data_IF_832748027029
#
_entry.id   IF_832748027029
#
_cell.length_a   1.000
_cell.length_b   1.000
_cell.length_c   1.000
_cell.angle_alpha   90.00
_cell.angle_beta   90.00
_cell.angle_gamma   90.00
#
_symmetry.space_group_name_H-M   'P 1'
#
loop_
_entity.id
_entity.type
_entity.pdbx_description
1 polymer ?
#
# COMPACT_ATOMS: atom_id res chain seq x y z
N UNK A 1 3.42 -28.83 -2.81
CA UNK A 1 2.87 -28.12 -1.44
C UNK A 1 2.22 -26.76 -1.83
N UNK A 2 0.72 -26.83 -1.75
CA UNK A 2 0.45 -25.48 -1.54
C UNK A 2 1.42 -24.88 -0.58
N UNK A 3 2.64 -23.90 -0.25
CA UNK A 3 2.38 -23.11 0.85
C UNK A 3 1.14 -22.48 0.72
N UNK A 4 0.38 -22.97 1.97
CA UNK A 4 -0.48 -21.86 2.79
C UNK A 4 -0.08 -20.08 3.02
N UNK A 5 -0.66 -19.45 1.84
CA UNK A 5 -0.13 -18.05 1.50
C UNK A 5 -0.42 -17.22 3.24
N UNK A 6 0.43 -17.13 4.23
CA UNK A 6 -0.11 -16.17 5.41
C UNK A 6 -0.56 -14.95 5.18
N UNK A 7 -1.76 -14.45 5.38
CA UNK A 7 -2.61 -13.10 5.24
C UNK A 7 -2.79 -12.73 5.96
N UNK A 8 -2.67 -11.09 5.97
CA UNK A 8 -3.08 -9.94 6.87
C UNK A 8 -4.69 -9.52 6.70
N UNK A 9 -5.72 -9.06 7.29
CA UNK A 9 -6.62 -8.36 7.58
C UNK A 9 -6.27 -7.32 7.92
N UNK A 10 -6.52 -6.22 7.09
CA UNK A 10 -6.11 -4.53 6.98
C UNK A 10 -7.55 -3.90 7.29
N UNK A 11 -7.65 -2.97 7.99
CA UNK A 11 -8.45 -1.53 7.67
C UNK A 11 -7.66 -0.44 7.63
N UNK A 12 -8.23 0.83 7.26
CA UNK A 12 -7.85 1.85 7.07
C UNK A 12 -8.45 2.60 8.09
N UNK A 13 -8.78 2.99 9.07
CA UNK A 13 -9.24 4.05 10.37
C UNK A 13 -9.85 5.46 9.85
N UNK A 14 -8.84 6.22 9.54
CA UNK A 14 -8.38 7.84 9.42
C UNK A 14 -7.17 8.11 8.89
N UNK A 15 -7.08 9.04 8.48
CA UNK A 15 -5.96 10.04 7.79
C UNK A 15 -5.75 10.71 8.95
N UNK A 16 -4.38 11.50 9.03
CA UNK A 16 -4.16 12.13 9.89
C UNK A 16 -2.65 13.06 9.24
N UNK A 17 -3.33 14.29 8.79
CA UNK A 17 -2.74 14.91 7.72
C UNK A 17 -2.28 16.43 8.18
N UNK A 18 -1.50 17.34 8.44
CA UNK A 18 -1.58 18.52 9.09
C UNK A 18 -2.14 19.14 7.87
N UNK A 19 -2.45 20.49 8.30
CA UNK A 19 -3.63 21.05 7.18
C UNK A 19 -2.86 22.25 6.14
N UNK A 20 -1.33 22.24 6.11
CA UNK A 20 -0.16 22.80 5.98
C UNK A 20 -0.26 22.05 4.44
N UNK A 21 -0.37 20.94 4.80
CA UNK A 21 -0.11 19.61 3.72
C UNK A 21 -0.92 19.43 3.20
N UNK A 22 -2.27 19.81 3.42
CA UNK A 22 -3.12 19.91 2.27
C UNK A 22 -3.61 20.63 0.59
N UNK A 23 -4.22 20.20 0.10
CA UNK A 23 -4.52 20.94 -1.15
C UNK A 23 -5.66 22.09 -0.41
N UNK A 24 -5.41 23.45 -1.11
CA UNK A 24 -6.35 24.33 -1.15
C UNK A 24 -7.84 23.83 -1.25
N UNK A 25 -8.72 24.13 -0.23
CA UNK A 25 -10.12 23.52 -0.08
C UNK A 25 -10.42 22.22 0.27
N UNK A 26 -9.30 21.53 0.80
CA UNK A 26 -9.49 19.59 0.52
C UNK A 26 -9.76 19.63 2.17
N UNK A 27 -10.67 18.78 2.25
CA UNK A 27 -10.57 18.55 4.15
C UNK A 27 -10.13 16.94 3.93
N UNK A 28 -9.85 16.37 4.94
CA UNK A 28 -9.26 15.32 5.45
C UNK A 28 -10.36 14.16 5.05
N UNK A 29 -12.03 14.51 4.75
CA UNK A 29 -12.53 13.89 4.23
C UNK A 29 -12.77 13.87 2.98
N UNK A 30 -12.51 14.73 1.65
CA UNK A 30 -12.49 14.15 0.63
C UNK A 30 -10.54 13.22 0.04
N UNK A 31 -10.15 12.92 1.16
CA UNK A 31 -8.78 12.26 0.57
C UNK A 31 -9.53 10.30 0.36
N UNK A 32 -9.02 10.14 -0.82
CA UNK A 32 -9.71 8.54 -0.70
C UNK A 32 -8.03 7.95 -0.93
N UNK A 33 -8.26 6.85 -0.09
CA UNK A 33 -7.29 5.87 -0.19
C UNK A 33 -6.94 5.25 -1.44
N UNK A 34 -5.77 5.49 -2.04
CA UNK A 34 -5.50 4.07 -3.12
C UNK A 34 -3.62 3.57 -2.51
N UNK A 35 -4.93 2.21 -2.71
CA UNK A 35 -3.58 0.91 -1.96
C UNK A 35 -3.16 0.03 -3.51
N UNK A 36 -1.51 0.22 -3.31
CA UNK A 36 -1.02 -0.37 -4.19
C UNK A 36 -0.30 -1.35 -3.86
N UNK A 37 -0.45 -2.62 -4.24
CA UNK A 37 0.29 -4.16 -4.12
C UNK A 37 1.48 -4.10 -4.88
N UNK A 38 3.00 -3.99 -4.56
CA UNK A 38 4.00 -4.26 -5.26
C UNK A 38 4.82 -5.46 -4.59
N UNK A 39 5.12 -6.21 -5.66
CA UNK A 39 6.09 -6.62 -5.07
C UNK A 39 7.78 -7.29 -5.57
N UNK A 40 8.41 -7.25 -5.15
CA UNK A 40 10.31 -7.58 -5.61
C UNK A 40 10.58 -8.47 -6.88
N UNK A 41 10.75 -8.16 -7.65
CA UNK A 41 11.61 -8.85 -8.52
C UNK A 41 12.97 -8.85 -8.49
N UNK A 42 13.69 -9.80 -8.97
CA UNK A 42 14.34 -10.11 -9.42
C UNK A 42 14.79 -9.59 -11.01
N UNK A 43 15.97 -8.49 -11.66
CA UNK A 43 15.80 -8.03 -12.85
C UNK A 43 17.13 -8.94 -13.73
N UNK A 44 18.30 -8.43 -12.74
CA UNK A 44 19.36 -9.05 -13.42
C UNK A 44 19.77 -10.47 -12.24
N UNK A 45 19.85 -11.80 -12.18
CA UNK A 45 20.39 -12.94 -11.18
C UNK A 45 22.26 -12.75 -10.66
N UNK A 46 22.84 -11.35 -11.78
CA UNK A 46 24.20 -11.97 -11.67
C UNK A 46 24.72 -10.87 -11.18
N UNK A 47 24.06 -9.94 -10.88
CA UNK A 47 24.06 -8.38 -9.80
C UNK A 47 23.23 -8.51 -8.75
N UNK A 48 22.09 -8.95 -8.66
CA UNK A 48 21.24 -9.63 -7.64
C UNK A 48 20.41 -7.83 -7.72
N UNK A 49 20.54 -7.09 -8.78
CA UNK A 49 19.23 -5.90 -9.14
C UNK A 49 18.01 -6.51 -8.69
N UNK A 50 17.19 -6.01 -8.03
CA UNK A 50 16.02 -5.83 -8.13
C UNK A 50 15.01 -4.86 -7.92
N UNK A 51 13.79 -4.44 -8.33
CA UNK A 51 12.81 -3.31 -8.62
C UNK A 51 11.32 -3.82 -8.04
N UNK A 52 10.37 -2.89 -7.58
CA UNK A 52 8.97 -3.28 -7.21
C UNK A 52 7.84 -3.04 -8.17
N UNK A 53 7.43 -4.50 -8.75
CA UNK A 53 6.34 -4.30 -9.41
C UNK A 53 4.78 -4.55 -9.55
N UNK A 54 4.39 -3.14 -9.65
CA UNK A 54 2.62 -3.32 -9.53
C UNK A 54 1.95 -4.73 -10.61
N UNK A 55 2.06 -6.02 -10.29
CA UNK A 55 1.06 -6.64 -11.41
C UNK A 55 -0.37 -6.49 -11.22
N UNK A 56 -0.79 -5.65 -9.85
CA UNK A 56 -2.29 -6.22 -10.05
C UNK A 56 -2.86 -4.27 -9.95
N UNK A 57 -4.03 -4.07 -10.21
CA UNK A 57 -4.95 -2.62 -10.16
C UNK A 57 -4.39 -2.13 -9.11
N UNK A 58 -4.74 -0.94 -8.73
CA UNK A 58 -4.83 0.06 -7.55
C UNK A 58 -6.10 -0.32 -6.90
N UNK A 59 -6.15 -0.76 -5.58
CA UNK A 59 -6.92 -1.02 -5.04
C UNK A 59 -7.68 0.27 -4.15
N UNK A 60 -9.21 0.94 -4.54
CA UNK A 60 -9.68 1.76 -3.75
C UNK A 60 -10.23 1.34 -2.54
N UNK A 61 -9.41 1.61 -1.04
CA UNK A 61 -9.94 1.22 0.05
C UNK A 61 -10.80 1.62 0.71
N UNK A 62 -12.31 1.49 1.43
CA UNK A 62 -12.88 2.37 1.78
C UNK A 62 -12.35 2.17 3.79
N UNK A 63 -12.82 3.59 3.82
CA UNK A 63 -12.21 3.83 4.95
C UNK A 63 -13.06 3.31 6.60
N UNK A 64 -12.65 2.08 7.30
CA UNK A 64 -13.75 1.41 8.22
C UNK A 64 -13.97 -0.01 7.42
N UNK A 65 -13.66 -0.46 6.32
CA UNK A 65 -13.79 -1.37 5.78
C UNK A 65 -12.81 -2.09 5.35
N UNK A 66 -12.26 -3.20 6.06
CA UNK A 66 -11.64 -4.61 6.09
C UNK A 66 -11.28 -5.00 4.82
N UNK A 67 -9.98 -5.50 4.29
CA UNK A 67 -9.53 -6.00 3.11
C UNK A 67 -8.85 -7.45 3.60
N UNK A 68 -8.14 -8.19 2.56
CA UNK A 68 -7.64 -9.11 3.24
C UNK A 68 -5.88 -9.29 2.36
N UNK A 69 -5.53 -9.20 2.42
CA UNK A 69 -3.72 -9.41 1.34
C UNK A 69 -3.02 -10.57 2.09
N UNK A 70 -2.38 -11.07 1.33
CA UNK A 70 -0.92 -12.10 0.96
C UNK A 70 0.11 -11.24 2.25
N UNK A 71 0.80 -11.94 2.78
CA UNK A 71 2.16 -11.48 3.12
C UNK A 71 3.19 -12.58 2.86
N UNK A 72 4.14 -11.84 1.76
CA UNK A 72 4.62 -12.36 0.90
C UNK A 72 5.83 -11.72 1.06
N UNK A 73 7.04 -12.37 1.30
CA UNK A 73 8.72 -11.65 1.58
C UNK A 73 9.21 -10.69 -0.28
N UNK A 74 9.27 -9.54 -0.06
CA UNK A 74 9.42 -8.31 -0.72
C UNK A 74 8.26 -7.86 -1.15
N UNK A 75 7.55 -8.22 -0.94
CA UNK A 75 5.76 -7.49 -1.23
C UNK A 75 5.60 -6.12 0.34
N UNK A 76 5.21 -5.39 -0.92
CA UNK A 76 4.90 -3.45 0.30
C UNK A 76 3.39 -3.32 -0.79
N UNK A 77 2.98 -2.94 0.58
CA UNK A 77 1.74 -1.94 0.56
C UNK A 77 2.77 -0.61 0.54
N UNK A 78 1.84 0.67 -0.94
CA UNK A 78 1.89 1.70 -0.83
C UNK A 78 0.46 2.46 -0.94
N UNK A 79 0.24 3.17 0.49
CA UNK A 79 -1.00 3.69 0.29
C UNK A 79 -0.52 4.89 0.15
N UNK A 80 -1.49 5.76 -0.68
CA UNK A 80 -1.43 6.68 -1.13
C UNK A 80 -3.07 8.06 -0.96
N UNK A 81 -2.97 8.74 -0.33
CA UNK A 81 -4.19 9.87 -0.19
C UNK A 81 -4.24 10.75 -1.01
N UNK A 82 -5.08 10.42 -2.28
CA UNK A 82 -5.77 11.12 -3.40
C UNK A 82 -6.82 12.01 -2.94
N UNK A 83 -6.54 13.28 -3.31
CA UNK A 83 -7.76 14.31 -3.80
C UNK A 83 -7.50 14.92 -5.30
N UNK A 84 -8.58 14.53 -6.00
CA UNK A 84 -8.90 14.92 -7.47
C UNK A 84 -7.98 14.15 -8.35
N UNK A 85 -7.65 13.07 -8.41
CA UNK A 85 -6.98 12.41 -8.74
C UNK A 85 -5.45 12.61 -8.61
N UNK A 86 -5.14 13.72 -8.15
CA UNK A 86 -3.85 14.12 -7.54
C UNK A 86 -3.40 13.32 -5.93
N UNK A 87 -2.02 12.60 -5.96
CA UNK A 87 -1.31 12.37 -4.95
C UNK A 87 -1.12 13.87 -4.12
N UNK A 88 -1.66 13.29 -2.79
CA UNK A 88 -1.33 14.51 -1.88
C UNK A 88 -0.51 13.98 -0.61
N UNK A 89 -0.59 12.50 -0.32
CA UNK A 89 0.75 11.85 1.03
C UNK A 89 0.78 10.84 0.73
N UNK A 90 1.97 9.73 0.84
CA UNK A 90 2.32 8.82 0.58
C UNK A 90 2.56 7.55 1.95
N UNK A 91 2.33 6.30 2.25
CA UNK A 91 3.19 6.00 3.07
C UNK A 91 3.12 4.16 2.57
N UNK A 92 4.68 3.93 2.71
CA UNK A 92 4.58 2.94 2.52
C UNK A 92 5.36 1.53 3.89
N UNK A 93 4.84 0.73 3.37
CA UNK A 93 5.03 -0.29 4.55
C UNK A 93 4.96 -1.58 4.01
N UNK A 94 6.51 -2.49 4.83
CA UNK A 94 6.81 -4.12 3.87
C UNK A 94 5.65 -4.90 5.16
N UNK A 95 5.47 -6.03 4.37
CA UNK A 95 4.71 -7.00 5.02
C UNK A 95 5.72 -8.06 5.16
N UNK A 96 6.16 -8.90 6.08
CA UNK A 96 6.97 -9.93 6.24
C UNK A 96 6.51 -10.74 7.67
N UNK A 97 6.40 -12.18 7.46
CA UNK A 97 6.50 -12.77 8.84
C UNK A 97 7.80 -12.37 9.63
N UNK A 98 7.49 -11.92 11.04
CA UNK A 98 8.30 -11.69 11.69
C UNK A 98 8.52 -13.13 12.20
N UNK A 99 9.38 -14.20 12.00
CA UNK A 99 10.21 -15.39 12.88
C UNK A 99 10.35 -14.60 14.13
N UNK A 100 10.01 -14.84 15.43
CA UNK A 100 10.66 -14.35 16.44
C UNK A 100 11.48 -15.66 17.23
#
# INVERSE_FOLDING_TARGET
MARTESACRLKLLRAEVPAEHLPAGCSLADLVPAVNVKEKIEVNEQTGECRLVQKKKTMFAEWERCWDTAVTEGRILQVVLMYNNAPVVEATMRLQVCVL
#
